data_IF_551241592081
#
_entry.id   IF_551241592081
#
_cell.length_a   1.000
_cell.length_b   1.000
_cell.length_c   1.000
_cell.angle_alpha   90.00
_cell.angle_beta   90.00
_cell.angle_gamma   90.00
#
_symmetry.space_group_name_H-M   'P 1'
#
loop_
_entity.id
_entity.type
_entity.pdbx_description
1 polymer ?
#
# COMPACT_ATOMS: atom_id res chain seq x y z
N UNK A 1 -6.99 9.28 -6.91
CA UNK A 1 -6.86 8.60 -7.74
C UNK A 1 -8.32 8.02 -7.87
N UNK A 2 -8.64 8.06 -9.09
CA UNK A 2 -10.44 7.84 -9.02
C UNK A 2 -10.71 6.55 -10.54
N UNK A 3 -10.97 5.83 -11.06
CA UNK A 3 -11.37 4.73 -11.67
C UNK A 3 -12.62 4.14 -11.69
N UNK A 4 -13.22 4.14 -13.06
CA UNK A 4 -14.65 3.05 -13.02
C UNK A 4 -14.81 1.87 -11.96
N UNK A 5 -16.10 1.66 -11.51
CA UNK A 5 -16.15 0.93 -10.06
C UNK A 5 -15.54 -0.30 -10.07
N UNK A 6 -15.46 -1.15 -11.66
CA UNK A 6 -15.16 -1.99 -11.81
C UNK A 6 -13.53 -2.21 -11.64
N UNK A 7 -12.85 -1.18 -11.73
CA UNK A 7 -11.05 -1.30 -11.69
C UNK A 7 -10.47 -1.08 -10.17
N UNK A 8 -11.79 -1.43 -8.88
CA UNK A 8 -11.60 -0.63 -7.74
C UNK A 8 -10.38 -1.48 -7.19
N UNK A 9 -9.71 -2.87 -7.60
CA UNK A 9 -8.58 -3.70 -7.13
C UNK A 9 -7.13 -2.80 -7.93
N UNK A 10 -7.35 -1.95 -8.79
CA UNK A 10 -5.94 -0.96 -9.19
C UNK A 10 -5.63 0.27 -8.33
N UNK A 11 -6.56 0.44 -8.02
CA UNK A 11 -6.66 2.09 -7.47
C UNK A 11 -5.80 2.65 -6.31
N UNK A 12 -5.37 1.18 -5.40
CA UNK A 12 -4.58 1.61 -4.04
C UNK A 12 -2.81 1.73 -4.93
N UNK A 13 -2.72 0.78 -6.02
CA UNK A 13 -1.16 0.40 -6.63
C UNK A 13 -1.62 2.27 -7.73
N UNK A 14 -2.43 2.59 -8.30
CA UNK A 14 -2.29 4.01 -8.82
C UNK A 14 -2.16 5.21 -8.52
N UNK A 15 -2.61 5.06 -6.68
CA UNK A 15 -2.31 5.83 -5.98
C UNK A 15 -1.12 6.13 -5.36
N UNK A 16 -0.26 4.40 -5.36
CA UNK A 16 1.31 4.65 -5.06
C UNK A 16 1.91 5.29 -6.26
N UNK A 17 1.64 5.00 -7.04
CA UNK A 17 2.60 4.86 -8.29
C UNK A 17 2.41 6.65 -8.76
N UNK A 18 1.31 7.16 -8.20
CA UNK A 18 1.03 8.44 -8.64
C UNK A 18 1.55 9.29 -7.36
N UNK A 19 1.57 9.35 -6.20
CA UNK A 19 2.60 9.73 -4.77
C UNK A 19 3.68 9.28 -5.18
N UNK A 20 4.50 8.44 -5.42
CA UNK A 20 5.61 8.36 -6.04
C UNK A 20 6.52 9.25 -6.76
N UNK A 21 5.32 9.32 -8.23
CA UNK A 21 5.88 10.28 -8.94
C UNK A 21 5.88 11.83 -8.57
N UNK A 22 4.79 11.97 -7.72
CA UNK A 22 4.58 13.96 -7.05
C UNK A 22 6.06 13.70 -6.81
N UNK A 23 6.95 12.76 -5.46
CA UNK A 23 8.43 13.52 -4.95
C UNK A 23 8.94 12.35 -5.60
N UNK A 24 9.75 12.62 -7.29
CA UNK A 24 10.95 12.41 -7.50
C UNK A 24 11.34 10.94 -7.09
N UNK A 25 10.01 9.79 -6.62
CA UNK A 25 11.00 8.50 -5.75
C UNK A 25 10.25 7.44 -6.75
N UNK A 26 11.40 6.12 -6.61
CA UNK A 26 11.08 5.01 -7.37
C UNK A 26 10.20 4.12 -6.29
N UNK A 27 9.73 3.06 -6.55
CA UNK A 27 9.31 1.62 -5.86
C UNK A 27 10.24 1.07 -4.92
N UNK A 28 11.20 1.05 -6.09
CA UNK A 28 12.62 0.52 -5.38
C UNK A 28 13.20 0.95 -3.79
N UNK A 29 12.99 2.26 -3.96
CA UNK A 29 13.17 3.35 -2.59
C UNK A 29 12.67 3.27 -1.20
N UNK A 30 11.85 2.05 -1.75
CA UNK A 30 10.41 1.62 -0.82
C UNK A 30 11.33 0.63 0.11
N UNK A 31 11.11 0.66 1.27
CA UNK A 31 11.62 -0.69 2.73
C UNK A 31 10.25 -1.59 2.85
N UNK A 32 9.18 -0.51 3.20
CA UNK A 32 8.18 -1.37 3.33
C UNK A 32 6.42 -0.73 2.41
N UNK A 33 5.87 -1.61 1.87
CA UNK A 33 4.53 -1.43 1.17
C UNK A 33 3.44 -1.53 2.10
N UNK A 34 2.13 -0.87 1.98
CA UNK A 34 1.20 -1.40 2.88
C UNK A 34 0.03 -1.32 1.91
N UNK A 35 -0.79 -2.46 1.41
CA UNK A 35 -1.87 -1.94 0.57
C UNK A 35 -2.95 -2.71 1.19
N UNK A 36 -4.10 -2.17 1.50
CA UNK A 36 -5.48 -2.43 2.54
C UNK A 36 -5.98 -3.83 1.36
N UNK A 37 -6.43 -5.21 1.85
CA UNK A 37 -7.22 -5.76 1.35
C UNK A 37 -8.21 -5.91 1.25
N UNK A 38 -9.12 -5.02 0.85
CA UNK A 38 -10.44 -4.41 0.83
C UNK A 38 -11.18 -6.23 0.49
N UNK A 39 -10.63 -6.83 -0.34
CA UNK A 39 -10.51 -8.32 -0.81
C UNK A 39 -9.06 -8.58 -1.14
N UNK A 40 -8.82 -10.00 -1.00
CA UNK A 40 -7.42 -10.47 -1.50
C UNK A 40 -6.87 -10.07 -2.83
N UNK A 41 -8.08 -10.12 -3.60
CA UNK A 41 -7.47 -9.73 -4.77
C UNK A 41 -6.53 -7.63 -4.69
N UNK A 42 -7.18 -7.28 -3.89
CA UNK A 42 -6.70 -5.83 -4.46
C UNK A 42 -5.08 -5.58 -4.30
N UNK A 43 -4.83 -6.68 -3.01
CA UNK A 43 -3.15 -6.42 -3.21
C UNK A 43 -2.37 -6.79 -4.26
N UNK A 44 -3.05 -8.15 -4.57
CA UNK A 44 -2.19 -8.81 -5.97
C UNK A 44 -2.37 -8.17 -7.73
N UNK A 45 -3.90 -7.58 -7.40
CA UNK A 45 -3.93 -6.53 -8.70
C UNK A 45 -2.77 -5.30 -8.74
N UNK A 46 -2.94 -4.94 -7.48
CA UNK A 46 -1.65 -3.32 -7.65
C UNK A 46 -0.61 -3.87 -7.51
N UNK A 47 0.02 -4.74 -6.92
CA UNK A 47 1.61 -4.88 -6.90
C UNK A 47 1.60 -5.27 -8.20
N UNK A 48 0.84 -6.62 -8.85
CA UNK A 48 1.82 -7.18 -10.32
C UNK A 48 1.49 -5.95 -11.43
N UNK A 49 -0.26 -5.84 -11.63
CA UNK A 49 -0.53 -5.30 -12.65
C UNK A 49 -0.32 -3.85 -12.90
N UNK A 50 -0.14 -3.01 -11.93
CA UNK A 50 -0.16 -1.25 -11.62
C UNK A 50 1.01 -1.17 -11.31
N UNK A 51 1.79 -1.67 -10.27
CA UNK A 51 3.52 -1.50 -9.98
C UNK A 51 4.11 -2.05 -10.10
N UNK A 52 3.89 -2.72 -10.91
CA UNK A 52 4.84 -4.35 -11.65
C UNK A 52 5.80 -5.32 -10.78
N UNK A 53 5.61 -4.91 -9.62
CA UNK A 53 6.14 -6.21 -8.83
C UNK A 53 6.74 -7.40 -9.23
N UNK A 54 7.93 -7.95 -8.84
CA UNK A 54 8.07 -9.54 -9.02
C UNK A 54 7.17 -10.33 -7.89
N UNK A 55 7.30 -11.29 -7.61
CA UNK A 55 6.75 -12.49 -6.53
C UNK A 55 7.26 -12.04 -5.28
N UNK A 56 8.74 -12.22 -5.69
CA UNK A 56 9.93 -11.97 -4.84
C UNK A 56 9.51 -10.62 -3.74
N UNK A 57 9.57 -9.62 -4.49
CA UNK A 57 9.55 -8.07 -3.96
C UNK A 57 8.02 -8.18 -3.13
N UNK A 58 7.21 -8.72 -3.45
CA UNK A 58 5.62 -8.32 -3.11
C UNK A 58 5.74 -9.55 -1.63
N UNK A 59 6.30 -10.32 -1.56
CA UNK A 59 6.39 -11.49 -0.40
C UNK A 59 7.46 -10.66 0.65
N UNK A 60 8.43 -9.87 0.55
CA UNK A 60 9.67 -9.22 0.92
C UNK A 60 9.27 -7.36 1.67
N UNK A 61 8.46 -7.05 0.83
CA UNK A 61 7.93 -5.68 1.07
C UNK A 61 6.48 -5.71 1.11
N UNK A 62 5.84 -6.52 0.66
CA UNK A 62 4.22 -5.94 0.78
C UNK A 62 3.24 -6.64 1.96
N UNK A 63 2.86 -5.62 2.69
CA UNK A 63 2.05 -6.40 3.90
C UNK A 63 2.21 -7.59 5.09
N UNK A 64 4.00 -7.34 5.25
CA UNK A 64 4.81 -8.19 5.93
C UNK A 64 4.35 -8.82 7.16
N UNK A 65 3.34 -8.00 8.01
CA UNK A 65 3.01 -8.40 9.15
C UNK A 65 1.90 -9.06 8.84
N UNK A 66 1.11 -9.08 7.78
CA UNK A 66 -0.72 -9.35 7.37
C UNK A 66 -1.21 -8.12 7.48
N UNK A 67 -2.30 -8.56 6.52
CA UNK A 67 -3.31 -7.30 6.28
C UNK A 67 -4.92 -7.69 6.67
N UNK A 68 -5.91 -7.09 5.79
CA UNK A 68 -7.00 -6.91 6.22
C UNK A 68 -7.60 -8.49 6.39
N UNK A 69 -7.15 -9.25 5.22
CA UNK A 69 -7.58 -11.07 5.26
C UNK A 69 -7.28 -11.57 6.52
N UNK A 70 -6.30 -11.07 7.11
CA UNK A 70 -6.37 -11.97 8.51
C UNK A 70 -6.64 -10.71 9.82
N UNK A 71 -6.81 -9.71 10.12
CA UNK A 71 -7.17 -8.50 10.94
C UNK A 71 -8.82 -8.43 10.64
N UNK A 72 -9.33 -8.34 9.63
CA UNK A 72 -10.85 -7.72 9.22
C UNK A 72 -10.21 -6.72 8.58
N UNK A 73 -11.72 -5.74 7.83
CA UNK A 73 -11.62 -4.54 7.76
C UNK A 73 -12.62 -3.28 8.19
N UNK A 74 -12.18 -2.61 9.38
CA UNK A 74 -13.20 -1.91 10.14
C UNK A 74 -12.19 -0.48 9.28
N UNK A 75 -13.71 0.15 8.57
CA UNK A 75 -13.54 0.78 6.99
C UNK A 75 -13.13 2.18 7.62
N UNK A 76 -13.76 2.63 8.97
CA UNK A 76 -13.24 4.00 9.67
C UNK A 76 -11.99 3.84 9.98
N UNK A 77 -11.32 2.90 10.45
CA UNK A 77 -10.29 2.42 11.21
C UNK A 77 -8.88 2.09 10.24
N UNK A 78 -9.08 1.68 9.15
CA UNK A 78 -8.41 0.44 8.19
C UNK A 78 -7.21 1.72 8.22
N UNK A 79 -7.32 2.80 7.29
CA UNK A 79 -6.69 4.15 6.90
C UNK A 79 -5.47 4.19 7.97
N UNK A 80 -5.47 4.45 9.34
CA UNK A 80 -5.05 4.53 10.24
C UNK A 80 -4.21 3.45 10.98
N UNK A 81 -4.77 2.51 10.48
CA UNK A 81 -3.96 0.65 11.19
C UNK A 81 -3.18 0.84 10.00
N UNK A 82 -2.87 0.83 8.65
CA UNK A 82 -2.10 0.49 8.10
C UNK A 82 -0.93 1.27 8.03
N UNK A 83 -0.96 2.97 8.21
CA UNK A 83 -0.49 3.56 8.37
C UNK A 83 0.73 3.47 9.91
N UNK A 84 -0.13 2.95 10.46
CA UNK A 84 0.77 2.22 11.84
C UNK A 84 1.45 1.71 11.57
N UNK A 85 1.23 0.43 11.20
CA UNK A 85 1.73 -0.60 10.98
C UNK A 85 3.17 -0.42 10.07
N UNK A 86 2.87 -0.03 8.77
CA UNK A 86 3.93 0.60 8.23
C UNK A 86 4.91 1.69 9.07
N UNK A 87 4.64 2.61 9.84
CA UNK A 87 5.36 2.80 10.80
C UNK A 87 6.33 2.42 11.62
N UNK A 88 5.82 1.63 12.04
CA UNK A 88 6.10 0.50 13.14
C UNK A 88 7.29 -0.32 12.37
N UNK A 89 6.49 -1.04 11.37
CA UNK A 89 7.46 -2.04 10.76
C UNK A 89 8.83 -1.40 10.37
N UNK A 90 8.82 -0.10 9.63
CA UNK A 90 9.82 0.82 9.14
C UNK A 90 10.74 1.50 10.49
N UNK A 91 10.09 1.54 11.83
CA UNK A 91 11.12 1.74 12.91
C UNK A 91 11.43 0.30 13.38
N UNK A 92 10.92 -0.53 13.64
CA UNK A 92 11.23 -1.75 13.67
C UNK A 92 12.93 -2.26 13.01
N UNK A 93 12.71 -2.06 11.64
CA UNK A 93 13.85 -2.24 10.83
C UNK A 93 15.14 -1.37 10.88
N UNK A 94 14.53 -0.14 11.87
CA UNK A 94 16.15 0.86 11.92
C UNK A 94 15.89 2.10 11.24
N UNK A 95 14.56 2.51 10.22
CA UNK A 95 13.90 3.41 9.91
C UNK A 95 14.04 2.90 7.99
N UNK A 96 13.78 3.69 7.12
CA UNK A 96 13.41 3.69 5.80
C UNK A 96 12.32 4.77 5.31
N UNK A 97 12.09 4.15 4.16
CA UNK A 97 10.68 4.23 3.18
C UNK A 97 9.89 3.74 3.06
N UNK A 98 8.59 4.25 3.28
CA UNK A 98 7.01 3.38 3.31
C UNK A 98 6.50 4.14 2.86
N UNK A 99 5.17 3.04 2.09
CA UNK A 99 4.19 3.92 1.14
C UNK A 99 2.96 2.77 1.61
N UNK A 100 1.67 3.42 1.81
CA UNK A 100 0.56 2.77 2.34
C UNK A 100 0.07 3.09 1.23
N UNK A 101 -1.31 2.03 0.46
CA UNK A 101 -2.28 2.79 -0.55
C UNK A 101 -3.48 2.06 0.22
N UNK A 102 -4.81 2.58 -0.34
CA UNK A 102 -6.04 2.07 0.60
C UNK A 102 -6.99 2.79 -0.96
N UNK A 103 -7.90 1.38 -1.36
CA UNK A 103 -9.42 1.85 -2.23
C UNK A 103 -10.44 2.24 -1.17
N UNK A 104 -11.18 3.39 -1.73
CA UNK A 104 -12.11 3.82 -1.06
C UNK A 104 -13.32 3.52 -2.11
N UNK A 105 -14.75 3.81 -1.17
CA UNK A 105 -16.11 3.52 -2.52
C UNK A 105 -16.18 4.41 -3.90
N UNK A 106 -16.65 3.60 -4.84
CA UNK A 106 -16.95 4.20 -5.97
C UNK A 106 -15.29 3.66 -6.50
N UNK A 107 -14.27 3.29 -6.56
CA UNK A 107 -12.74 3.03 -6.96
C UNK A 107 -11.96 4.38 -7.18
N UNK A 108 -12.06 5.12 -5.74
CA UNK A 108 -11.20 5.94 -5.59
C UNK A 108 -10.23 5.34 -4.83
N UNK A 109 -8.82 5.97 -4.75
CA UNK A 109 -7.96 5.56 -4.48
C UNK A 109 -6.69 6.76 -3.39
N UNK A 110 -6.68 6.15 -2.71
CA UNK A 110 -5.59 7.26 -1.50
C UNK A 110 -4.22 6.62 -1.20
N UNK A 111 -3.09 7.82 -1.03
CA UNK A 111 -1.60 6.54 -0.57
C UNK A 111 -1.03 7.86 0.39
N UNK A 112 -0.63 7.47 1.22
CA UNK A 112 0.30 8.24 2.12
C UNK A 112 1.94 7.77 1.94
N UNK A 113 3.00 8.57 1.42
CA UNK A 113 4.44 8.63 1.72
C UNK A 113 4.74 8.67 3.56
N UNK A 114 5.41 7.77 4.12
CA UNK A 114 6.22 8.51 4.86
C UNK A 114 7.54 7.75 5.66
N UNK A 115 8.41 8.58 5.71
CA UNK A 115 10.06 8.28 6.29
C UNK A 115 9.90 8.17 7.70
N UNK A 116 11.19 7.40 8.31
CA UNK A 116 11.22 6.77 9.76
C UNK A 116 12.69 7.48 9.90
N UNK A 117 13.31 7.87 10.69
CA UNK A 117 14.55 8.40 10.87
C UNK A 117 14.81 7.50 11.80
N UNK A 118 16.25 6.83 12.20
CA UNK A 118 16.36 6.14 13.43
C UNK A 118 16.21 6.72 14.68
#
# INVERSE_FOLDING_TARGET
VSQPTKDIATVPGLAIKKILEQNDMTLDQMDVIEINEAFAAVALVSCRSILGMSREDMFRKVNVNGGAVAYGHPIGATGARILMTLGYELRRRGGGWGVCGICSGHAQGDAMLIRVDQ
#
